data_IF_570669190328
#
_entry.id   IF_570669190328
#
_cell.length_a   1.000
_cell.length_b   1.000
_cell.length_c   1.000
_cell.angle_alpha   90.00
_cell.angle_beta   90.00
_cell.angle_gamma   90.00
#
_symmetry.space_group_name_H-M   'P 1'
#
loop_
_entity.id
_entity.type
_entity.pdbx_description
1 polymer ?
#
# COMPACT_ATOMS: atom_id res chain seq x y z
N UNK A 1 44.02 11.48 -9.44
CA UNK A 1 42.61 11.54 -9.99
C UNK A 1 42.06 11.41 -8.11
N UNK A 2 41.08 12.73 -8.02
CA UNK A 2 40.21 13.07 -7.05
C UNK A 2 39.03 11.77 -7.10
N UNK A 3 39.07 10.81 -5.89
CA UNK A 3 38.13 10.13 -5.94
C UNK A 3 36.68 10.73 -5.73
N UNK A 4 36.06 10.56 -6.68
CA UNK A 4 34.22 11.69 -6.74
C UNK A 4 33.73 10.80 -5.58
N UNK A 5 33.41 11.33 -4.16
CA UNK A 5 32.46 10.83 -3.41
C UNK A 5 31.42 10.43 -4.12
N UNK A 6 31.22 9.13 -4.47
CA UNK A 6 29.51 8.49 -4.56
C UNK A 6 28.85 8.83 -3.16
N UNK A 7 27.45 9.40 -3.79
CA UNK A 7 26.20 9.47 -2.99
C UNK A 7 25.86 8.19 -2.36
N UNK A 8 25.91 8.04 -1.43
CA UNK A 8 24.70 6.44 -0.83
C UNK A 8 23.79 6.79 -0.36
N UNK A 9 22.83 5.99 -1.66
CA UNK A 9 21.38 5.68 -1.45
C UNK A 9 21.11 4.65 -1.07
N UNK A 10 20.66 4.48 -0.13
CA UNK A 10 19.87 3.22 1.07
C UNK A 10 18.59 3.21 -0.21
N UNK A 11 17.84 1.97 -0.34
CA UNK A 11 16.46 1.98 -0.87
C UNK A 11 16.43 0.65 0.09
N UNK A 12 15.19 0.86 0.74
CA UNK A 12 14.41 -0.02 1.47
C UNK A 12 13.50 -0.75 0.59
N UNK A 13 13.15 -1.98 0.75
CA UNK A 13 12.06 -3.15 0.09
C UNK A 13 11.65 -3.41 1.18
N UNK A 14 10.56 -3.69 1.29
CA UNK A 14 9.52 -4.57 2.38
C UNK A 14 8.51 -5.47 2.26
N UNK A 15 8.60 -5.44 0.46
CA UNK A 15 7.48 -6.21 0.24
C UNK A 15 7.66 -6.27 -1.54
N UNK A 16 7.22 -7.50 -1.92
CA UNK A 16 7.53 -8.17 -3.80
C UNK A 16 6.59 -6.35 -4.25
N UNK A 17 5.81 -6.19 -3.93
CA UNK A 17 5.22 -4.59 -4.39
C UNK A 17 5.62 -3.52 -4.46
N UNK A 18 6.52 -3.47 -3.68
CA UNK A 18 7.62 -2.32 -3.48
C UNK A 18 8.70 -2.80 -4.12
N UNK A 19 9.36 -3.80 -4.28
CA UNK A 19 10.47 -4.33 -6.12
C UNK A 19 9.86 -4.06 -7.02
N UNK A 20 8.87 -4.95 -7.12
CA UNK A 20 8.17 -4.39 -8.13
C UNK A 20 8.00 -3.15 -8.41
N UNK A 21 7.67 -2.13 -8.03
CA UNK A 21 8.15 -1.12 -8.52
C UNK A 21 9.36 -0.08 -8.39
N UNK A 22 9.78 -0.38 -7.65
CA UNK A 22 11.52 0.02 -7.24
C UNK A 22 12.32 -0.60 -8.70
N UNK A 23 12.53 -1.55 -9.15
CA UNK A 23 12.73 -2.21 -10.01
C UNK A 23 13.95 -1.41 -10.83
N UNK A 24 12.61 -0.55 -11.63
CA UNK A 24 13.71 0.61 -12.78
C UNK A 24 14.37 1.29 -11.93
N UNK A 25 14.14 1.89 -10.64
CA UNK A 25 14.74 2.91 -9.91
C UNK A 25 15.71 2.26 -9.68
N UNK A 26 16.12 1.44 -9.39
CA UNK A 26 17.25 0.33 -8.78
C UNK A 26 18.28 0.57 -10.01
N UNK A 27 17.64 -0.10 -11.32
CA UNK A 27 18.86 -0.10 -11.94
C UNK A 27 19.13 1.42 -12.54
N UNK A 28 18.40 2.49 -12.89
CA UNK A 28 18.29 4.02 -12.90
C UNK A 28 19.49 4.70 -12.23
N UNK A 29 19.56 4.14 -10.82
CA UNK A 29 20.46 4.18 -9.55
C UNK A 29 21.79 3.84 -9.68
N UNK A 30 21.72 2.55 -10.42
CA UNK A 30 22.98 1.48 -10.27
C UNK A 30 23.63 2.45 -11.88
N UNK A 31 23.12 2.72 -12.35
CA UNK A 31 23.71 3.62 -13.96
C UNK A 31 24.19 4.88 -13.34
N UNK A 32 23.91 5.54 -12.81
CA UNK A 32 24.67 6.99 -12.42
C UNK A 32 25.84 6.88 -11.51
N UNK A 33 26.99 7.32 -11.94
CA UNK A 33 28.43 7.54 -11.15
C UNK A 33 28.86 8.17 -10.21
N UNK A 34 27.54 9.15 -10.02
CA UNK A 34 27.13 9.75 -8.46
C UNK A 34 26.73 9.65 -7.77
N UNK A 35 26.13 8.12 -8.04
CA UNK A 35 25.44 7.49 -6.93
C UNK A 35 26.26 6.12 -6.44
N UNK A 36 26.03 5.23 -5.17
CA UNK A 36 26.11 4.27 -5.08
C UNK A 36 25.07 3.62 -4.41
N UNK A 37 24.37 2.88 -4.84
CA UNK A 37 23.11 2.10 -4.34
C UNK A 37 23.40 1.06 -3.46
N UNK A 38 22.68 1.22 -1.92
CA UNK A 38 22.82 -0.04 -1.01
C UNK A 38 20.79 -0.29 -1.15
N UNK A 39 20.94 -1.49 -0.84
CA UNK A 39 19.66 -2.05 -0.57
C UNK A 39 19.39 -2.76 1.11
N UNK A 40 18.06 -2.86 1.47
CA UNK A 40 18.12 -3.40 2.79
C UNK A 40 16.71 -4.31 2.15
N UNK A 41 16.93 -5.61 2.43
CA UNK A 41 15.08 -6.44 2.50
C UNK A 41 14.78 -5.99 3.57
N UNK A 42 13.59 -6.22 3.83
CA UNK A 42 12.60 -6.51 5.43
C UNK A 42 11.53 -7.06 5.28
N UNK A 43 10.66 -7.57 6.21
CA UNK A 43 9.12 -7.93 5.97
C UNK A 43 8.68 -9.01 5.29
N UNK A 44 8.43 -8.92 4.48
CA UNK A 44 8.04 -10.43 3.49
C UNK A 44 8.76 -10.69 2.45
N UNK A 45 10.09 -9.49 2.27
CA UNK A 45 11.31 -9.90 1.12
C UNK A 45 11.82 -11.07 1.92
N UNK A 46 11.98 -11.72 2.89
CA UNK A 46 12.85 -12.40 3.61
C UNK A 46 12.27 -13.36 4.27
N UNK A 47 10.75 -13.38 4.19
CA UNK A 47 10.31 -15.07 4.46
C UNK A 47 10.14 -16.05 3.70
N UNK A 48 10.50 -17.20 3.58
CA UNK A 48 10.15 -18.46 2.92
C UNK A 48 9.05 -18.06 2.88
N UNK A 49 7.80 -17.94 3.44
CA UNK A 49 6.30 -18.37 3.45
C UNK A 49 5.70 -17.77 2.40
N UNK A 50 6.12 -16.44 2.09
CA UNK A 50 6.25 -15.66 1.27
C UNK A 50 6.85 -16.02 -0.20
N UNK A 51 7.58 -17.02 -0.53
CA UNK A 51 8.57 -17.55 -1.64
C UNK A 51 9.77 -17.05 -1.63
N UNK A 52 10.40 -15.74 -0.52
CA UNK A 52 11.46 -15.49 0.02
C UNK A 52 11.73 -14.13 -1.44
N UNK A 53 11.24 -13.47 -1.72
CA UNK A 53 11.00 -12.30 -2.76
C UNK A 53 12.21 -11.74 -2.78
N UNK A 54 13.51 -11.57 -1.96
CA UNK A 54 14.19 -11.39 -1.89
C UNK A 54 15.60 -11.90 -3.04
N UNK A 55 15.38 -13.54 -3.21
CA UNK A 55 15.49 -14.13 -3.89
C UNK A 55 16.17 -13.30 -5.50
N UNK A 56 14.26 -13.34 -5.98
CA UNK A 56 14.47 -12.85 -7.56
C UNK A 56 15.19 -11.25 -7.34
N UNK A 57 15.20 -10.49 -6.36
CA UNK A 57 16.38 -9.38 -6.37
C UNK A 57 17.70 -9.68 -6.42
N UNK A 58 17.89 -10.72 -6.07
CA UNK A 58 18.96 -11.39 -6.28
C UNK A 58 19.53 -11.78 -7.40
N UNK A 59 18.88 -12.76 -8.22
CA UNK A 59 18.87 -12.99 -9.40
C UNK A 59 18.52 -11.85 -10.49
N UNK A 60 18.13 -10.71 -10.14
CA UNK A 60 17.39 -9.89 -11.02
C UNK A 60 19.59 -9.04 -11.43
N UNK A 61 20.34 -9.60 -10.34
CA UNK A 61 21.52 -9.33 -10.60
C UNK A 61 21.92 -7.95 -9.38
N UNK A 62 21.21 -7.63 -8.59
CA UNK A 62 21.21 -6.61 -7.50
C UNK A 62 21.58 -7.63 -6.66
N UNK A 63 22.88 -6.55 -5.41
CA UNK A 63 23.06 -6.38 -4.13
C UNK A 63 22.83 -6.10 -3.40
N UNK A 64 21.90 -7.28 -2.40
CA UNK A 64 21.51 -6.98 -1.38
C UNK A 64 22.25 -6.59 -0.17
N UNK A 65 22.68 -5.83 0.71
CA UNK A 65 23.09 -5.22 1.78
C UNK A 65 23.20 -5.62 2.56
N UNK A 66 21.55 -5.84 3.26
CA UNK A 66 21.09 -6.04 4.15
C UNK A 66 19.97 -6.94 3.94
N UNK A 67 19.63 -8.00 5.32
CA UNK A 67 18.65 -8.45 4.93
C UNK A 67 17.90 -8.91 6.91
N UNK A 68 16.89 -8.44 7.17
CA UNK A 68 16.12 -7.77 8.12
C UNK A 68 15.10 -8.77 8.70
N UNK A 69 14.85 -9.36 9.79
CA UNK A 69 13.69 -9.92 9.70
C UNK A 69 12.93 -9.43 11.25
N UNK A 70 11.99 -9.12 11.08
CA UNK A 70 11.08 -8.14 11.65
C UNK A 70 9.77 -8.51 11.94
N UNK A 71 9.22 -9.70 11.30
CA UNK A 71 7.76 -9.79 11.67
C UNK A 71 7.93 -11.15 13.05
N UNK A 72 6.68 -10.84 13.78
CA UNK A 72 6.09 -11.23 14.63
C UNK A 72 5.26 -11.72 14.13
N UNK A 73 5.32 -13.75 14.54
CA UNK A 73 4.03 -14.58 14.42
C UNK A 73 2.30 -14.24 14.88
N UNK A 74 1.12 -14.08 14.14
CA UNK A 74 0.26 -14.03 14.66
C UNK A 74 -1.15 -12.88 14.09
N UNK A 75 -0.68 -12.40 12.99
CA UNK A 75 -1.40 -11.94 12.14
C UNK A 75 -2.63 -10.97 12.39
N UNK A 76 -2.30 -10.46 13.79
CA UNK A 76 -3.16 -9.39 14.79
C UNK A 76 -2.41 -7.94 15.01
N UNK A 77 -3.44 -6.87 14.72
CA UNK A 77 -3.23 -5.50 15.15
C UNK A 77 -2.27 -5.42 16.31
N UNK A 78 -1.83 -6.18 17.28
CA UNK A 78 -1.24 -6.25 18.09
C UNK A 78 0.47 -6.65 17.77
N UNK A 79 0.30 -7.58 17.37
CA UNK A 79 1.68 -8.10 16.59
C UNK A 79 2.09 -7.72 15.50
N UNK A 80 1.14 -7.00 14.61
CA UNK A 80 1.86 -5.72 13.76
C UNK A 80 2.50 -4.19 14.12
N UNK A 81 1.70 -4.02 15.34
CA UNK A 81 2.30 -3.33 15.93
C UNK A 81 4.28 -3.17 16.63
N UNK A 82 3.96 -4.47 17.37
CA UNK A 82 5.41 -5.08 18.00
C UNK A 82 6.23 -5.02 16.79
N UNK A 83 6.24 -5.60 15.76
CA UNK A 83 6.67 -5.95 14.49
C UNK A 83 7.41 -4.44 13.73
N UNK A 84 6.88 -3.12 14.04
CA UNK A 84 6.66 -2.11 13.75
C UNK A 84 7.75 -1.58 14.65
N UNK A 85 7.65 -1.77 15.76
CA UNK A 85 8.49 -1.18 17.05
C UNK A 85 9.85 -1.87 16.70
N UNK A 86 10.10 -3.50 16.39
CA UNK A 86 11.61 -4.42 16.28
C UNK A 86 12.10 -3.71 14.95
N UNK A 87 11.11 -3.20 14.22
CA UNK A 87 11.53 -2.76 12.42
C UNK A 87 12.66 -1.48 12.74
N UNK A 88 12.23 -0.88 13.52
CA UNK A 88 12.87 0.40 13.94
C UNK A 88 14.31 0.33 14.58
N UNK A 89 14.69 -0.57 15.61
CA UNK A 89 15.69 -0.77 16.19
C UNK A 89 16.70 -1.64 15.03
N UNK A 90 16.26 -2.36 14.67
CA UNK A 90 16.68 -3.45 13.18
C UNK A 90 17.31 -1.97 12.11
N UNK A 91 16.42 -1.16 11.27
CA UNK A 91 16.57 -0.05 10.49
C UNK A 91 17.70 0.77 11.19
N UNK A 92 17.77 1.25 12.15
CA UNK A 92 18.37 2.23 12.58
C UNK A 92 19.97 0.68 13.10
N UNK A 93 20.32 0.10 13.93
CA UNK A 93 21.37 -0.73 13.67
C UNK A 93 21.89 -0.62 12.20
N UNK A 94 21.19 -1.10 11.26
CA UNK A 94 21.34 -1.33 9.71
C UNK A 94 22.14 0.14 8.96
N UNK A 95 21.06 1.19 9.43
CA UNK A 95 21.79 2.34 8.85
C UNK A 95 23.00 2.77 9.53
N UNK A 96 23.39 2.47 11.06
CA UNK A 96 24.35 2.74 11.41
C UNK A 96 25.36 1.96 11.23
N UNK A 97 25.38 1.17 10.33
CA UNK A 97 26.34 -0.22 9.57
C UNK A 97 26.26 0.49 8.19
N UNK A 98 25.83 0.97 7.28
CA UNK A 98 25.58 1.46 5.88
C UNK A 98 26.03 2.93 5.80
N UNK A 99 25.59 4.05 6.83
CA UNK A 99 25.80 4.94 6.91
C UNK A 99 25.72 5.71 5.96
N UNK A 100 24.42 5.59 5.10
CA UNK A 100 23.37 6.36 3.82
C UNK A 100 23.87 8.07 4.15
N UNK A 101 23.70 8.10 2.75
CA UNK A 101 23.61 9.89 2.77
C UNK A 101 22.12 10.19 2.43
N UNK A 102 21.57 9.54 1.75
CA UNK A 102 19.99 9.66 1.50
C UNK A 102 19.37 7.70 2.10
N UNK A 103 18.21 7.77 2.47
CA UNK A 103 17.08 6.74 2.44
C UNK A 103 16.10 7.34 1.47
N UNK A 104 15.60 5.94 1.00
CA UNK A 104 14.67 5.90 -0.50
C UNK A 104 13.08 5.23 0.39
N UNK A 105 12.24 5.56 0.65
CA UNK A 105 11.33 4.88 0.75
C UNK A 105 9.93 4.77 -0.38
N UNK A 106 9.15 3.64 -0.70
CA UNK A 106 8.14 3.87 -1.72
C UNK A 106 6.63 3.58 -0.66
N UNK A 107 5.78 4.21 -0.63
CA UNK A 107 4.39 3.75 0.10
C UNK A 107 4.08 3.93 1.04
N UNK A 108 3.44 2.86 1.92
CA UNK A 108 2.63 3.29 3.11
C UNK A 108 2.92 1.50 4.16
N UNK A 109 3.23 0.95 4.11
CA UNK A 109 4.00 -0.25 4.76
C UNK A 109 3.99 0.15 5.85
N UNK A 110 3.67 -0.56 7.18
CA UNK A 110 4.51 -0.40 8.52
C UNK A 110 6.08 -0.31 8.23
N UNK A 111 6.62 -1.44 8.02
CA UNK A 111 8.24 -1.16 7.37
C UNK A 111 8.75 -0.29 7.18
N UNK A 112 7.92 0.33 6.32
CA UNK A 112 8.61 1.85 5.43
C UNK A 112 8.73 3.08 6.87
N UNK A 113 7.22 2.78 7.43
CA UNK A 113 7.38 4.11 8.54
C UNK A 113 8.08 3.58 9.72
N UNK A 114 8.83 2.32 9.64
CA UNK A 114 9.48 1.82 11.01
C UNK A 114 11.32 2.41 10.17
N UNK A 115 11.54 2.59 9.01
CA UNK A 115 12.73 2.72 8.27
C UNK A 115 12.81 4.26 8.12
N UNK A 116 11.33 5.01 7.77
CA UNK A 116 11.15 6.00 8.15
C UNK A 116 11.65 6.91 9.51
N UNK A 117 10.77 6.43 10.49
CA UNK A 117 11.62 6.71 12.17
C UNK A 117 13.17 6.70 12.24
N UNK A 118 13.38 5.94 11.66
CA UNK A 118 14.92 5.25 12.07
C UNK A 118 16.00 6.42 11.27
N UNK A 119 15.60 6.72 10.28
CA UNK A 119 16.18 7.82 9.15
C UNK A 119 16.28 8.99 9.74
N UNK A 120 14.98 9.76 10.57
CA UNK A 120 14.76 11.10 10.58
C UNK A 120 15.15 10.84 12.18
N UNK A 121 15.55 10.08 13.06
CA UNK A 121 15.98 10.39 14.46
C UNK A 121 17.43 9.92 14.55
N UNK A 122 18.16 9.14 13.11
CA UNK A 122 19.54 9.15 13.04
C UNK A 122 19.69 10.56 12.05
N UNK A 123 19.33 11.43 12.19
CA UNK A 123 19.50 12.55 10.97
C UNK A 123 19.90 11.95 9.54
N UNK A 124 19.35 11.34 8.73
CA UNK A 124 19.17 10.77 7.69
C UNK A 124 18.46 11.37 6.58
N UNK A 125 18.86 12.02 5.61
CA UNK A 125 17.72 12.76 4.71
C UNK A 125 16.81 11.65 3.73
N UNK A 126 15.86 11.87 4.41
CA UNK A 126 14.83 10.91 3.73
C UNK A 126 13.87 11.43 2.64
N UNK A 127 13.93 10.52 1.28
CA UNK A 127 12.75 10.77 -0.07
C UNK A 127 11.99 9.75 0.17
N UNK A 128 10.63 9.89 -0.40
CA UNK A 128 9.15 9.52 -0.18
C UNK A 128 9.08 9.34 -1.25
N UNK A 129 8.70 8.23 -1.89
CA UNK A 129 8.31 7.68 -3.35
C UNK A 129 6.42 7.51 -3.10
N UNK A 130 5.70 7.97 -3.89
CA UNK A 130 4.17 7.78 -3.89
C UNK A 130 3.17 8.36 -2.22
N UNK A 131 4.07 9.50 -1.60
CA UNK A 131 3.51 10.08 -0.32
C UNK A 131 2.09 11.26 -1.42
N UNK A 132 1.29 11.41 -0.34
CA UNK A 132 0.19 12.16 -0.28
C UNK A 132 -1.00 11.40 -1.27
N UNK A 133 -0.98 10.08 -1.40
CA UNK A 133 -2.05 9.56 -1.60
C UNK A 133 -3.14 9.29 -0.74
N UNK A 134 -4.39 8.99 -1.16
CA UNK A 134 -5.16 8.36 -0.29
C UNK A 134 -5.77 7.31 -0.18
N UNK A 135 -6.55 6.29 0.74
CA UNK A 135 -6.68 5.43 1.08
C UNK A 135 -7.44 4.61 1.84
N UNK A 136 -8.36 3.87 2.35
CA UNK A 136 -9.80 3.77 3.16
C UNK A 136 -8.93 2.98 4.10
N UNK A 137 -7.47 2.75 4.56
CA UNK A 137 -6.84 1.90 5.66
C UNK A 137 -5.70 2.54 6.26
N UNK A 138 -5.28 1.55 7.39
CA UNK A 138 -4.23 2.86 8.37
C UNK A 138 -3.31 3.03 7.66
N UNK A 139 -2.86 2.30 5.97
CA UNK A 139 -1.95 2.42 5.47
C UNK A 139 -1.98 4.33 5.19
N UNK A 140 -2.82 4.77 5.10
CA UNK A 140 -3.06 6.20 4.91
C UNK A 140 -2.19 6.76 5.96
N UNK A 141 -2.73 6.75 6.90
CA UNK A 141 -1.80 7.61 8.03
C UNK A 141 -0.48 6.88 8.29
N UNK A 142 -0.12 5.42 7.90
CA UNK A 142 1.65 5.49 7.81
C UNK A 142 2.10 5.98 6.75
N UNK A 143 1.33 6.31 5.46
CA UNK A 143 1.33 6.85 4.45
C UNK A 143 2.08 8.48 4.69
N UNK A 144 1.03 9.23 5.43
CA UNK A 144 1.12 10.56 5.62
C UNK A 144 2.11 11.36 6.55
N UNK A 145 2.49 10.04 7.94
CA UNK A 145 3.71 10.06 8.85
C UNK A 145 4.58 9.99 8.05
N UNK A 146 5.19 8.93 6.90
CA UNK A 146 6.35 9.02 6.50
C UNK A 146 6.47 10.24 5.41
N UNK A 147 5.72 10.91 5.17
CA UNK A 147 5.49 12.36 3.92
C UNK A 147 5.97 13.17 5.53
N UNK A 148 5.37 13.54 6.56
CA UNK A 148 5.82 14.48 7.26
C UNK A 148 6.79 13.77 7.77
N UNK A 149 8.19 12.91 7.38
CA UNK A 149 9.22 12.60 8.09
C UNK A 149 10.07 12.89 7.18
N UNK A 150 9.81 12.71 5.88
CA UNK A 150 10.45 12.56 4.45
C UNK A 150 10.41 14.05 4.33
N UNK A 151 12.06 14.56 3.70
CA UNK A 151 12.26 15.64 3.32
C UNK A 151 12.60 16.25 1.87
N UNK A 152 12.55 15.03 0.96
CA UNK A 152 11.99 14.79 -0.51
C UNK A 152 10.41 14.32 -0.76
N UNK A 153 9.84 14.84 -1.60
CA UNK A 153 8.84 13.65 -2.16
C UNK A 153 8.21 13.89 -3.65
N UNK A 154 8.48 12.40 -3.99
CA UNK A 154 8.00 12.23 -4.94
C UNK A 154 6.77 11.18 -5.11
N UNK A 155 5.30 12.04 -5.44
CA UNK A 155 4.28 11.32 -5.25
C UNK A 155 4.06 11.29 -6.87
N UNK A 156 3.10 10.30 -7.16
CA UNK A 156 2.28 9.87 -8.36
C UNK A 156 1.28 10.50 -9.38
N UNK A 157 0.87 11.59 -8.22
CA UNK A 157 -0.24 12.58 -9.21
C UNK A 157 0.08 13.65 -8.62
N UNK A 158 -0.43 14.57 -9.49
CA UNK A 158 -0.64 16.10 -9.14
C UNK A 158 -1.52 16.63 -7.82
N UNK A 159 -2.49 15.80 -8.10
CA UNK A 159 -3.51 15.94 -7.02
C UNK A 159 -2.80 15.24 -5.88
N UNK A 160 -2.04 13.80 -5.67
CA UNK A 160 -1.47 13.78 -4.36
C UNK A 160 -0.20 14.93 -3.55
N UNK A 161 0.53 15.52 -4.69
CA UNK A 161 1.32 16.61 -4.88
C UNK A 161 0.66 18.05 -4.03
N UNK A 162 -0.54 18.00 -4.52
CA UNK A 162 -1.46 19.01 -3.58
C UNK A 162 -1.67 18.88 -2.33
N UNK A 163 -1.59 17.57 -1.96
CA UNK A 163 -2.41 16.88 -0.53
C UNK A 163 -0.89 17.26 0.01
N UNK A 164 0.16 16.94 -0.37
CA UNK A 164 1.12 17.36 0.59
C UNK A 164 1.75 18.80 0.42
N UNK A 165 1.61 19.94 -0.50
CA UNK A 165 1.35 21.13 -0.19
C UNK A 165 0.73 21.43 1.07
N UNK A 166 -0.92 21.00 1.28
CA UNK A 166 -1.87 21.35 2.27
C UNK A 166 -1.05 20.51 3.28
N UNK A 167 -0.26 19.69 2.98
CA UNK A 167 0.02 18.91 4.88
C UNK A 167 0.97 19.84 5.18
N UNK A 168 1.63 21.22 4.61
CA UNK A 168 2.68 22.02 4.93
C UNK A 168 4.18 21.23 4.38
N UNK A 169 4.22 21.10 3.31
CA UNK A 169 5.57 19.92 2.97
C UNK A 169 5.59 21.04 1.94
N UNK A 170 6.94 21.51 1.73
CA UNK A 170 7.72 22.28 0.86
C UNK A 170 7.62 22.48 -0.79
N UNK A 171 6.72 22.83 -1.52
CA UNK A 171 6.44 23.23 -2.95
C UNK A 171 7.65 22.80 -3.40
N UNK A 172 8.90 23.01 -3.38
CA UNK A 172 10.06 22.74 -3.59
C UNK A 172 10.71 21.54 -3.55
N UNK A 173 10.19 20.92 -2.60
CA UNK A 173 10.61 19.45 -2.33
C UNK A 173 9.72 18.37 -2.83
N UNK A 174 8.93 18.81 -3.39
CA UNK A 174 7.70 18.11 -4.22
C UNK A 174 7.89 18.04 -5.80
N UNK A 175 8.14 16.83 -6.07
CA UNK A 175 7.77 16.22 -7.66
C UNK A 175 6.91 15.19 -8.07
N UNK A 176 5.83 15.65 -8.34
CA UNK A 176 4.92 14.71 -9.04
C UNK A 176 5.60 14.06 -10.46
N UNK A 177 5.73 12.83 -10.13
CA UNK A 177 6.81 12.17 -11.10
C UNK A 177 6.13 10.99 -11.82
N UNK A 178 5.34 10.28 -10.99
CA UNK A 178 4.20 9.40 -11.42
C UNK A 178 4.66 7.69 -10.62
N UNK A 179 4.47 6.85 -10.57
CA UNK A 179 4.79 5.72 -10.71
C UNK A 179 5.46 4.97 -11.17
N UNK A 180 6.82 4.43 -10.66
CA UNK A 180 7.83 3.48 -10.96
C UNK A 180 7.65 2.10 -12.18
N UNK A 181 6.30 1.97 -11.97
CA UNK A 181 5.83 0.55 -12.33
C UNK A 181 5.87 0.21 -14.28
N UNK A 182 5.02 2.06 -14.09
CA UNK A 182 4.75 1.90 -15.51
C UNK A 182 5.56 2.17 -16.53
N UNK A 183 7.33 2.30 -15.89
CA UNK A 183 8.42 2.12 -16.41
C UNK A 183 8.60 0.23 -17.25
N UNK A 184 8.21 -0.42 -16.14
CA UNK A 184 8.13 -1.79 -16.75
C UNK A 184 7.45 -1.90 -17.56
N UNK A 185 6.11 -1.62 -17.13
CA UNK A 185 5.00 -1.63 -18.22
C UNK A 185 5.10 -0.90 -19.78
N UNK A 186 5.68 -0.20 -19.56
CA UNK A 186 6.25 0.61 -21.18
C UNK A 186 7.15 -0.47 -21.81
N UNK A 187 8.05 -0.91 -21.12
CA UNK A 187 9.12 -1.91 -21.57
C UNK A 187 8.91 -3.04 -21.46
N UNK A 188 7.29 -3.93 -21.45
CA UNK A 188 6.91 -4.98 -21.23
C UNK A 188 7.34 -5.70 -22.80
N UNK A 189 7.86 -6.99 -22.78
CA UNK A 189 7.89 -8.15 -23.38
C UNK A 189 7.23 -9.04 -22.85
N UNK A 190 6.01 -9.38 -23.88
CA UNK A 190 5.46 -10.78 -23.41
C UNK A 190 6.52 -11.97 -23.46
N UNK A 191 6.50 -12.52 -22.66
CA UNK A 191 7.27 -13.66 -22.06
C UNK A 191 6.57 -15.18 -21.40
N UNK A 192 5.25 -14.63 -20.59
CA UNK A 192 4.43 -15.54 -19.67
C UNK A 192 3.58 -16.30 -20.88
N UNK A 193 4.06 -17.89 -20.60
CA UNK A 193 2.97 -18.81 -21.45
C UNK A 193 2.02 -19.33 -20.19
N UNK A 194 0.97 -19.78 -20.93
CA UNK A 194 0.28 -20.70 -19.78
C UNK A 194 0.52 -22.06 -19.15
N UNK A 195 1.58 -22.38 -19.64
CA UNK A 195 2.50 -23.49 -19.13
C UNK A 195 3.11 -22.85 -17.94
N UNK A 196 4.04 -21.94 -18.28
CA UNK A 196 4.89 -21.10 -16.96
C UNK A 196 4.16 -21.13 -15.88
N UNK A 197 2.81 -20.62 -15.99
CA UNK A 197 1.60 -19.63 -15.30
C UNK A 197 1.66 -21.31 -14.24
N UNK A 198 0.98 -22.18 -14.89
CA UNK A 198 0.63 -23.64 -14.62
C UNK A 198 1.62 -24.20 -14.11
N UNK A 199 2.45 -24.10 -14.16
CA UNK A 199 3.80 -24.70 -13.27
C UNK A 199 3.83 -24.18 -12.27
N UNK A 200 3.41 -22.82 -11.89
CA UNK A 200 3.58 -22.33 -10.13
C UNK A 200 1.98 -22.08 -9.89
N UNK A 201 2.19 -22.36 -8.54
CA UNK A 201 0.85 -22.67 -7.45
C UNK A 201 -0.13 -23.83 -7.44
N UNK A 202 -1.27 -24.05 -7.32
CA UNK A 202 -2.19 -24.78 -7.42
C UNK A 202 -3.81 -24.33 -7.89
N UNK A 203 -3.93 -25.98 -8.33
CA UNK A 203 -5.40 -26.10 -8.57
C UNK A 203 -5.46 -26.23 -10.16
N UNK A 204 -6.96 -25.96 -11.01
CA UNK A 204 -6.94 -26.02 -12.28
C UNK A 204 -6.31 -25.16 -13.20
N UNK A 205 -5.97 -25.90 -14.59
CA UNK A 205 -5.18 -24.69 -15.65
C UNK A 205 -5.97 -23.92 -15.83
N UNK A 206 -5.18 -22.68 -16.39
CA UNK A 206 -5.97 -21.62 -16.83
C UNK A 206 -4.64 -20.73 -17.74
N UNK A 207 -5.85 -21.23 -19.33
CA UNK A 207 -5.42 -20.63 -20.13
C UNK A 207 -5.13 -18.88 -20.62
N UNK A 208 -4.31 -18.75 -20.02
CA UNK A 208 -4.02 -16.90 -20.56
C UNK A 208 -4.38 -16.14 -21.72
N UNK A 209 -4.35 -16.98 -22.86
CA UNK A 209 -4.86 -16.46 -23.45
C UNK A 209 -5.84 -16.39 -24.21
N UNK A 210 -7.34 -17.16 -23.32
CA UNK A 210 -8.40 -16.86 -23.42
C UNK A 210 -8.96 -15.96 -22.60
N UNK A 211 -10.10 -15.74 -22.39
CA UNK A 211 -10.69 -14.68 -21.32
C UNK A 211 -10.67 -15.44 -19.87
N UNK A 212 -9.86 -14.68 -18.82
CA UNK A 212 -10.09 -15.00 -17.56
C UNK A 212 -10.22 -13.59 -16.49
N UNK A 213 -9.60 -14.25 -15.37
CA UNK A 213 -10.24 -13.21 -14.56
C UNK A 213 -9.12 -12.97 -13.46
N UNK A 214 -8.50 -11.92 -13.06
CA UNK A 214 -7.01 -11.86 -12.01
C UNK A 214 -7.85 -11.63 -10.98
N UNK A 215 -7.31 -11.92 -9.35
CA UNK A 215 -8.32 -11.83 -8.45
C UNK A 215 -7.45 -11.19 -7.15
N UNK A 216 -7.23 -10.40 -6.44
CA UNK A 216 -6.28 -10.01 -5.53
C UNK A 216 -6.76 -8.95 -4.50
N UNK A 217 -6.77 -9.74 -2.93
CA UNK A 217 -7.81 -9.17 -2.49
C UNK A 217 -7.18 -9.42 -1.42
N UNK A 218 -6.92 -8.14 -0.56
CA UNK A 218 -5.97 -7.81 0.58
C UNK A 218 -7.09 -7.37 2.24
N UNK A 219 -6.49 -7.85 3.19
CA UNK A 219 -7.23 -7.18 4.55
C UNK A 219 -7.16 -5.86 4.62
N UNK A 220 -8.37 -5.29 4.92
CA UNK A 220 -8.38 -3.72 5.57
C UNK A 220 -8.28 -3.83 6.70
N UNK A 221 -7.55 -3.05 7.18
CA UNK A 221 -6.84 -2.97 8.58
C UNK A 221 -7.85 -2.44 9.66
N UNK A 222 -8.68 -1.24 8.77
CA UNK A 222 -9.51 -0.52 9.49
C UNK A 222 -10.93 -1.18 10.22
N UNK A 223 -11.21 -2.53 9.11
CA UNK A 223 -12.10 -3.36 9.43
C UNK A 223 -11.79 -4.75 10.16
N UNK A 224 -10.77 -5.23 10.64
CA UNK A 224 -10.45 -6.36 11.50
C UNK A 224 -11.10 -6.91 12.03
N UNK A 225 -11.45 -8.48 11.62
CA UNK A 225 -12.80 -9.07 12.29
C UNK A 225 -13.53 -9.29 11.00
N UNK A 226 -13.43 -9.10 9.93
CA UNK A 226 -14.82 -8.67 8.59
C UNK A 226 -14.18 -9.64 7.54
N UNK A 227 -13.00 -9.37 7.48
CA UNK A 227 -11.77 -10.21 6.46
C UNK A 227 -12.60 -11.54 5.68
N UNK A 228 -13.06 -12.63 6.54
CA UNK A 228 -13.48 -13.61 5.75
C UNK A 228 -14.51 -13.62 5.21
N UNK A 229 -15.55 -12.31 6.16
CA UNK A 229 -17.10 -12.10 5.55
C UNK A 229 -16.44 -11.85 3.86
N UNK A 230 -15.59 -10.43 3.90
CA UNK A 230 -15.56 -9.92 2.26
C UNK A 230 -14.74 -11.37 1.38
N UNK A 231 -14.08 -12.11 1.57
CA UNK A 231 -13.75 -12.68 1.00
C UNK A 231 -14.79 -14.11 0.71
N UNK A 232 -15.41 -14.09 1.56
CA UNK A 232 -16.65 -15.28 1.28
C UNK A 232 -17.41 -14.44 -0.25
N UNK A 233 -18.09 -13.64 0.27
CA UNK A 233 -18.18 -12.06 -0.92
C UNK A 233 -18.05 -12.66 -2.30
N UNK A 234 -16.98 -12.35 -2.73
CA UNK A 234 -15.63 -12.04 -3.59
C UNK A 234 -15.59 -13.53 -4.07
N UNK A 235 -15.16 -14.87 -3.00
CA UNK A 235 -15.54 -15.81 -3.60
C UNK A 235 -16.81 -16.57 -4.50
N UNK A 236 -18.09 -16.18 -3.68
CA UNK A 236 -19.28 -16.72 -4.28
C UNK A 236 -19.88 -16.05 -5.33
N UNK A 237 -19.16 -14.50 -5.81
CA UNK A 237 -19.37 -13.78 -6.79
C UNK A 237 -18.81 -14.98 -7.91
N UNK A 238 -17.27 -14.59 -7.58
CA UNK A 238 -16.83 -15.88 -8.47
C UNK A 238 -17.13 -17.45 -9.05
N UNK A 239 -17.16 -17.93 -8.12
CA UNK A 239 -18.13 -19.61 -8.25
C UNK A 239 -19.62 -18.73 -8.93
N UNK A 240 -20.49 -17.81 -8.97
CA UNK A 240 -21.81 -17.72 -9.86
C UNK A 240 -21.16 -17.01 -11.18
N UNK A 241 -19.98 -16.82 -11.38
CA UNK A 241 -19.31 -16.53 -12.91
C UNK A 241 -18.77 -17.48 -13.37
N UNK A 242 -17.79 -18.38 -12.39
CA UNK A 242 -17.38 -19.81 -13.56
C UNK A 242 -16.33 -19.18 -14.37
N UNK A 243 -16.04 -17.99 -14.27
CA UNK A 243 -14.85 -17.96 -15.40
C UNK A 243 -13.30 -18.70 -15.00
N UNK A 244 -12.81 -18.66 -15.86
CA UNK A 244 -11.38 -18.92 -15.81
C UNK A 244 -10.51 -18.14 -14.47
N UNK A 245 -9.88 -18.24 -13.30
CA UNK A 245 -9.68 -17.04 -12.63
C UNK A 245 -8.11 -17.53 -11.93
N UNK A 246 -7.09 -16.77 -11.86
CA UNK A 246 -5.59 -16.78 -11.20
C UNK A 246 -6.08 -15.72 -9.82
N UNK A 247 -6.15 -16.00 -8.86
CA UNK A 247 -5.85 -15.68 -7.99
C UNK A 247 -4.62 -15.84 -6.92
N UNK A 248 -4.69 -14.48 -6.41
CA UNK A 248 -2.91 -14.09 -5.71
C UNK A 248 -3.03 -13.99 -4.43
N UNK A 249 -2.71 -15.17 -3.45
CA UNK A 249 -2.33 -14.83 -2.25
C UNK A 249 -1.94 -13.71 -1.53
N UNK A 250 -3.31 -13.08 -0.31
CA UNK A 250 -3.13 -12.03 0.39
C UNK A 250 -1.58 -11.74 0.45
N UNK A 251 -1.30 -10.03 1.30
CA UNK A 251 -0.04 -9.83 2.13
C UNK A 251 -0.27 -10.14 2.74
N UNK A 252 0.39 -9.71 4.04
CA UNK A 252 0.53 -10.02 5.13
C UNK A 252 0.33 -9.14 6.32
N UNK A 253 -1.11 -8.15 6.04
CA UNK A 253 -1.23 -7.34 6.87
C UNK A 253 -2.42 -8.14 7.91
N UNK A 254 -2.37 -7.54 9.02
CA UNK A 254 -3.31 -8.01 10.28
C UNK A 254 -4.80 -8.77 8.97
N UNK A 255 -5.15 -9.99 9.56
CA UNK A 255 -6.34 -10.67 8.96
C UNK A 255 -5.92 -11.72 7.63
N UNK A 256 -4.54 -11.47 6.90
CA UNK A 256 -4.61 -12.18 6.00
C UNK A 256 -4.76 -13.69 6.59
N UNK A 257 -4.37 -14.17 7.43
CA UNK A 257 -4.70 -15.41 7.53
C UNK A 257 -5.84 -16.23 7.62
N UNK A 258 -6.66 -15.37 7.79
CA UNK A 258 -8.18 -15.32 7.62
C UNK A 258 -8.95 -15.70 6.33
N UNK A 259 -8.23 -14.34 5.55
CA UNK A 259 -8.40 -14.73 3.93
C UNK A 259 -8.15 -15.87 3.52
N UNK A 260 -6.52 -16.17 3.88
CA UNK A 260 -6.23 -17.71 3.23
C UNK A 260 -6.90 -18.75 3.71
N UNK A 261 -6.95 -18.74 5.33
CA UNK A 261 -8.11 -19.71 5.43
C UNK A 261 -9.21 -19.95 4.90
N UNK A 262 -10.04 -18.91 4.56
CA UNK A 262 -11.05 -18.77 3.83
C UNK A 262 -11.47 -19.42 2.41
N UNK A 263 -10.13 -18.80 1.41
CA UNK A 263 -9.66 -19.73 0.66
C UNK A 263 -9.72 -21.15 0.08
N UNK A 264 -8.60 -21.30 1.33
CA UNK A 264 -7.99 -23.10 1.52
C UNK A 264 -9.30 -23.66 1.09
N UNK A 265 -10.47 -23.41 2.45
CA UNK A 265 -11.60 -24.22 2.83
C UNK A 265 -12.60 -23.70 1.60
N UNK A 266 -12.92 -22.67 0.95
CA UNK A 266 -13.78 -23.10 -0.45
C UNK A 266 -13.16 -23.84 -1.23
N UNK A 267 -11.78 -23.75 -1.75
CA UNK A 267 -11.56 -24.48 -2.30
C UNK A 267 -11.54 -25.90 -2.04
N UNK A 268 -11.38 -26.44 -0.67
CA UNK A 268 -11.51 -28.09 -0.52
C UNK A 268 -13.41 -28.51 -0.51
N UNK A 269 -14.00 -27.25 -0.44
CA UNK A 269 -15.75 -27.37 -0.42
C UNK A 269 -15.80 -27.92 -1.61
N UNK A 270 -15.46 -26.69 -2.87
CA UNK A 270 -16.16 -26.50 -3.97
C UNK A 270 -15.37 -27.18 -5.05
N UNK A 271 -13.87 -27.89 -4.72
CA UNK A 271 -13.44 -28.27 -6.01
C UNK A 271 -13.15 -27.81 -7.44
N UNK A 272 -13.38 -25.77 -7.41
CA UNK A 272 -13.51 -25.15 -8.53
C UNK A 272 -12.70 -25.45 -10.30
N UNK A 273 -13.11 -26.39 -10.71
CA UNK A 273 -12.49 -26.56 -11.98
C UNK A 273 -12.06 -25.20 -12.84
N UNK A 274 -12.24 -24.25 -12.22
CA UNK A 274 -12.31 -23.14 -13.32
C UNK A 274 -11.07 -22.16 -12.46
N UNK A 275 -10.26 -22.24 -11.59
CA UNK A 275 -9.45 -21.74 -10.49
C UNK A 275 -8.14 -21.93 -9.95
N UNK A 276 -7.33 -21.09 -9.88
CA UNK A 276 -6.21 -21.13 -9.76
C UNK A 276 -5.40 -20.52 -9.11
N UNK A 277 -4.91 -21.22 -8.26
CA UNK A 277 -4.05 -20.09 -7.10
C UNK A 277 -2.63 -19.66 -7.09
N UNK A 278 -2.08 -18.68 -7.03
CA UNK A 278 -0.63 -18.23 -7.27
C UNK A 278 -0.03 -17.26 -6.38
N UNK A 279 1.35 -17.83 -5.29
CA UNK A 279 1.71 -17.29 -4.78
C UNK A 279 2.76 -15.93 -4.57
N UNK A 280 3.62 -16.05 -5.96
CA UNK A 280 4.06 -15.28 -6.35
C UNK A 280 4.46 -15.12 -7.85
N UNK A 281 4.51 -14.22 -8.47
CA UNK A 281 5.06 -14.02 -9.73
C UNK A 281 5.81 -13.00 -9.74
N UNK A 282 7.11 -12.64 -10.93
CA UNK A 282 7.98 -11.31 -10.83
C UNK A 282 7.33 -10.51 -11.61
N UNK A 283 7.66 -9.39 -11.39
CA UNK A 283 6.71 -7.77 -11.36
C UNK A 283 6.38 -7.84 -12.82
N UNK A 284 7.34 -8.23 -13.83
CA UNK A 284 7.22 -8.46 -15.46
C UNK A 284 5.49 -9.57 -15.76
N UNK A 285 6.20 -10.75 -15.11
CA UNK A 285 4.81 -11.18 -15.55
C UNK A 285 3.51 -10.58 -14.50
N UNK A 286 3.72 -10.35 -13.50
CA UNK A 286 2.21 -9.46 -12.95
C UNK A 286 1.99 -9.03 -14.16
N UNK A 287 2.98 -8.28 -14.32
CA UNK A 287 2.34 -6.67 -15.38
C UNK A 287 1.50 -6.93 -16.54
N UNK A 288 2.21 -8.56 -17.01
CA UNK A 288 1.82 -9.19 -18.44
C UNK A 288 0.30 -9.36 -18.15
N UNK A 289 0.13 -10.84 -17.04
CA UNK A 289 -1.22 -10.48 -16.68
C UNK A 289 -2.20 -9.63 -16.24
N UNK A 290 -2.00 -8.42 -15.66
CA UNK A 290 -2.44 -7.34 -15.84
C UNK A 290 -3.27 -6.78 -17.33
N UNK A 291 -2.04 -6.78 -18.04
CA UNK A 291 -2.43 -6.19 -19.32
C UNK A 291 -3.03 -7.27 -20.74
N UNK A 292 -3.37 -8.80 -19.97
CA UNK A 292 -3.44 -9.78 -20.81
C UNK A 292 -5.51 -10.13 -20.25
N UNK A 293 -5.57 -9.63 -18.53
CA UNK A 293 -6.33 -10.04 -18.22
C UNK A 293 -8.12 -9.58 -18.68
N UNK A 294 -9.22 -10.27 -18.68
CA UNK A 294 -10.63 -9.62 -19.17
C UNK A 294 -10.66 -8.83 -18.06
N UNK A 295 -10.75 -9.03 -17.28
CA UNK A 295 -11.24 -8.11 -15.67
C UNK A 295 -10.14 -8.24 -14.62
N UNK A 296 -9.85 -7.49 -13.82
CA UNK A 296 -9.38 -7.58 -12.79
C UNK A 296 -10.13 -7.36 -11.54
N UNK A 297 -9.98 -8.25 -10.44
CA UNK A 297 -11.55 -8.17 -9.25
C UNK A 297 -10.38 -8.12 -8.25
N UNK A 298 -10.87 -7.17 -6.93
CA UNK A 298 -10.78 -6.69 -5.45
C UNK A 298 -10.29 -5.70 -5.23
N UNK A 299 -9.71 -5.83 -4.33
CA UNK A 299 -9.20 -4.32 -3.74
C UNK A 299 -7.68 -3.94 -3.34
N UNK A 300 -6.76 -4.34 -4.47
CA UNK A 300 -5.33 -4.10 -4.49
C UNK A 300 -5.07 -2.87 -5.42
N UNK A 301 -4.25 -1.97 -4.63
CA UNK A 301 -3.83 -0.75 -5.41
C UNK A 301 -2.99 -0.90 -6.89
N UNK A 302 -2.62 -1.85 -7.00
CA UNK A 302 -2.47 -2.23 -8.37
C UNK A 302 -3.14 -2.03 -9.43
N UNK A 303 -4.46 -2.35 -9.08
CA UNK A 303 -5.47 -2.53 -9.97
C UNK A 303 -6.40 -0.90 -10.37
N UNK A 304 -5.89 0.03 -9.33
CA UNK A 304 -6.40 1.57 -9.58
C UNK A 304 -4.99 1.99 -10.24
N UNK A 305 -3.47 1.86 -10.00
CA UNK A 305 -2.95 2.47 -10.66
C UNK A 305 -1.92 1.82 -12.12
N UNK A 306 -1.65 0.27 -11.52
CA UNK A 306 -1.68 -0.30 -12.73
C UNK A 306 -2.30 -0.82 -13.88
N UNK A 307 -3.43 -0.98 -13.82
CA UNK A 307 -4.23 -1.69 -14.75
C UNK A 307 -5.05 -0.24 -15.53
N UNK A 308 -4.63 0.83 -14.97
CA UNK A 308 -4.99 2.11 -16.13
C UNK A 308 -4.59 2.25 -17.02
N UNK A 309 -2.82 1.75 -16.53
CA UNK A 309 -2.01 1.79 -17.71
C UNK A 309 -1.85 1.30 -18.95
N UNK A 310 -2.76 -0.09 -19.26
CA UNK A 310 -3.17 -1.11 -20.02
C UNK A 310 -4.97 -0.97 -20.10
N UNK A 311 -5.29 -0.02 -19.51
CA UNK A 311 -7.22 0.15 -20.03
C UNK A 311 -7.38 -1.47 -19.86
N UNK A 312 -7.06 -2.00 -18.53
CA UNK A 312 -7.30 -3.15 -18.22
C UNK A 312 -8.87 -2.64 -17.45
N UNK A 313 -10.18 -3.85 -17.93
CA UNK A 313 -11.27 -3.47 -17.05
C UNK A 313 -11.38 -4.22 -15.40
N UNK A 314 -11.43 -2.83 -14.34
CA UNK A 314 -11.54 -3.36 -12.62
C UNK A 314 -12.31 -3.54 -12.05
N UNK A 315 -12.59 -4.39 -11.53
CA UNK A 315 -14.08 -3.93 -10.14
C UNK A 315 -12.91 -4.28 -8.93
N UNK A 316 -13.22 -3.04 -8.01
CA UNK A 316 -12.62 -2.39 -7.07
C UNK A 316 -13.54 -2.49 -5.69
N UNK A 317 -13.62 -4.00 -5.09
CA UNK A 317 -14.76 -4.07 -4.46
C UNK A 317 -14.10 -3.68 -2.75
N UNK A 318 -14.88 -2.90 -2.17
CA UNK A 318 -14.94 -2.51 -0.96
C UNK A 318 -14.10 -1.26 -0.57
N UNK A 319 -13.82 -1.02 0.37
CA UNK A 319 -13.15 0.76 0.83
C UNK A 319 -11.82 0.77 0.91
N UNK A 320 -11.17 -0.20 0.85
CA UNK A 320 -9.32 -0.40 0.92
C UNK A 320 -8.77 0.93 0.02
N UNK A 321 -9.52 1.12 -0.98
CA UNK A 321 -9.18 1.86 -1.94
C UNK A 321 -9.66 3.59 -1.68
N UNK A 322 -10.67 3.47 -0.72
CA UNK A 322 -11.73 4.72 -1.30
C UNK A 322 -10.95 5.80 -1.19
N UNK A 323 -11.96 7.00 -1.69
CA UNK A 323 -10.81 8.30 -2.09
C UNK A 323 -9.90 8.33 -2.75
N UNK A 324 -9.41 7.48 -3.32
CA UNK A 324 -8.03 6.78 -4.37
C UNK A 324 -7.96 7.48 -5.12
N UNK A 325 -7.24 8.18 -6.26
CA UNK A 325 -7.74 9.02 -8.00
C UNK A 325 -7.95 8.08 -8.64
N UNK A 326 -8.67 7.82 -9.42
CA UNK A 326 -9.37 6.31 -10.45
C UNK A 326 -9.38 7.14 -11.39
N UNK A 327 -9.39 6.17 -12.46
CA UNK A 327 -9.96 7.03 -13.97
C UNK A 327 -10.78 5.63 -14.48
N UNK A 328 -11.51 6.02 -15.43
CA UNK A 328 -12.66 5.47 -16.21
C UNK A 328 -12.55 3.88 -16.22
N UNK A 329 -11.49 3.18 -16.13
CA UNK A 329 -11.44 1.40 -15.88
C UNK A 329 -11.87 1.13 -14.63
N UNK A 330 -12.14 1.73 -13.99
CA UNK A 330 -12.66 1.59 -12.35
C UNK A 330 -13.72 1.42 -12.06
N UNK A 331 -14.68 0.32 -11.92
CA UNK A 331 -16.08 0.16 -11.09
C UNK A 331 -15.75 0.11 -9.59
N UNK A 332 -16.05 0.89 -9.09
CA UNK A 332 -15.55 0.83 -7.34
C UNK A 332 -17.23 0.05 -6.89
N UNK A 333 -17.51 -1.04 -5.98
CA UNK A 333 -18.79 -1.44 -5.51
C UNK A 333 -18.77 -2.25 -4.31
N UNK A 334 -19.59 -2.22 -3.44
CA UNK A 334 -19.26 -2.77 -2.15
C UNK A 334 -18.88 -4.29 -2.45
N UNK A 335 -18.24 -5.02 -1.15
CA UNK A 335 -17.81 -6.13 -0.79
C UNK A 335 -18.78 -7.03 -0.92
N UNK A 336 -19.89 -7.30 -1.90
CA UNK A 336 -21.22 -8.10 -2.05
C UNK A 336 -21.07 -8.86 -3.12
N UNK A 337 -21.67 -9.94 -2.79
CA UNK A 337 -21.89 -10.95 -3.98
C UNK A 337 -22.11 -10.51 -5.28
N UNK A 338 -23.87 -10.23 -4.88
CA UNK A 338 -24.51 -9.51 -6.04
C UNK A 338 -23.93 -8.84 -6.50
N UNK A 339 -23.71 -7.49 -6.11
CA UNK A 339 -22.68 -6.63 -7.11
C UNK A 339 -21.60 -6.47 -7.87
N UNK A 340 -20.64 -7.50 -7.02
CA UNK A 340 -19.20 -7.92 -7.70
C UNK A 340 -19.54 -8.67 -8.87
N UNK A 341 -20.47 -9.27 -9.01
CA UNK A 341 -20.81 -10.15 -10.27
C UNK A 341 -21.79 -9.47 -11.22
N UNK A 342 -22.30 -8.42 -10.93
CA UNK A 342 -23.18 -7.29 -11.90
C UNK A 342 -22.05 -6.63 -12.43
N UNK A 343 -20.89 -6.10 -11.56
CA UNK A 343 -19.67 -5.50 -12.18
C UNK A 343 -19.29 -6.16 -12.83
N UNK A 344 -18.59 -7.53 -12.41
CA UNK A 344 -17.63 -8.31 -13.62
C UNK A 344 -18.58 -8.39 -15.04
N UNK A 345 -19.87 -8.45 -14.98
CA UNK A 345 -20.38 -9.05 -16.32
C UNK A 345 -20.81 -7.68 -16.90
N UNK A 346 -20.75 -6.83 -16.44
CA UNK A 346 -20.69 -5.03 -16.99
C UNK A 346 -19.02 -5.06 -17.89
N UNK A 347 -18.10 -4.77 -16.70
CA UNK A 347 -16.69 -5.05 -17.11
C UNK A 347 -16.04 -5.93 -18.00
N UNK A 348 -16.72 -6.80 -18.26
CA UNK A 348 -16.51 -8.20 -19.45
C UNK A 348 -17.29 -7.98 -20.68
N UNK A 349 -18.43 -7.21 -20.66
CA UNK A 349 -19.34 -6.65 -21.72
C UNK A 349 -18.42 -5.51 -22.52
N UNK A 350 -17.68 -4.91 -21.30
CA UNK A 350 -17.46 -2.97 -22.38
C UNK A 350 -16.40 -3.85 -22.28
N UNK A 351 -15.46 -4.91 -21.88
CA UNK A 351 -14.03 -4.85 -22.52
C UNK A 351 -13.02 -3.60 -22.43
N UNK A 352 -11.93 -3.62 -22.90
CA UNK A 352 -10.64 -3.09 -22.37
C UNK A 352 -11.29 -1.42 -22.41
N UNK A 353 -10.33 -0.68 -21.85
CA UNK A 353 -10.24 0.74 -21.65
C UNK A 353 -9.64 1.83 -22.65
N UNK A 354 -9.49 3.11 -22.65
CA UNK A 354 -8.20 3.58 -23.07
C UNK A 354 -7.03 3.52 -22.22
N UNK A 355 -6.29 3.47 -22.50
CA UNK A 355 -4.87 3.46 -21.29
C UNK A 355 -4.74 4.89 -20.80
N UNK A 356 -4.08 4.89 -19.72
CA UNK A 356 -4.35 6.23 -18.70
C UNK A 356 -2.75 6.32 -18.25
N UNK A 357 -2.11 7.62 -18.66
CA UNK A 357 -0.81 8.07 -17.80
C UNK A 357 -1.40 8.65 -16.67
N UNK A 358 -2.21 8.53 -16.14
CA UNK A 358 -2.52 9.15 -14.58
C UNK A 358 -1.22 8.80 -13.21
N UNK A 359 -1.39 7.64 -13.27
CA UNK A 359 -0.17 7.25 -12.39
C UNK A 359 1.06 7.40 -13.12
N UNK A 360 1.80 7.67 -14.10
CA UNK A 360 2.88 7.41 -15.01
C UNK A 360 3.02 7.13 -16.57
N UNK A 361 3.91 7.53 -16.93
CA UNK A 361 4.21 7.74 -18.47
C UNK A 361 5.36 6.75 -19.11
N UNK A 362 5.80 5.72 -17.98
CA UNK A 362 6.89 5.37 -18.39
C UNK A 362 8.44 5.23 -18.69
N UNK A 363 8.75 6.57 -17.78
CA UNK A 363 10.13 7.20 -17.85
C UNK A 363 10.56 7.99 -16.46
N UNK A 364 9.62 7.57 -15.35
CA UNK A 364 9.84 7.77 -13.72
C UNK A 364 11.15 7.49 -13.21
N UNK A 365 11.89 6.19 -13.27
CA UNK A 365 12.42 5.58 -12.70
C UNK A 365 14.20 6.82 -13.44
N UNK A 366 14.10 7.49 -14.43
CA UNK A 366 15.21 8.02 -15.05
C UNK A 366 15.00 9.66 -14.05
N UNK A 367 14.08 9.99 -13.79
CA UNK A 367 13.71 11.15 -13.48
C UNK A 367 13.73 11.08 -11.97
N UNK A 368 13.55 9.95 -11.07
CA UNK A 368 14.14 9.89 -9.76
C UNK A 368 15.95 9.95 -9.80
N UNK A 369 15.81 8.99 -10.45
CA UNK A 369 17.98 9.16 -10.61
C UNK A 369 18.37 10.34 -10.37
N UNK A 370 17.52 10.64 -12.07
CA UNK A 370 18.43 12.67 -11.91
C UNK A 370 18.31 13.25 -10.77
N UNK A 371 16.70 13.25 -10.67
CA UNK A 371 16.74 14.25 -9.22
C UNK A 371 18.09 13.64 -7.95
N UNK A 372 17.74 12.44 -7.48
CA UNK A 372 18.19 12.42 -6.68
C UNK A 372 19.78 12.42 -6.23
N UNK A 373 20.71 12.25 -8.15
CA UNK A 373 22.17 13.38 -8.30
C UNK A 373 22.17 14.99 -7.46
N UNK A 374 20.84 15.13 -7.63
CA UNK A 374 21.10 16.96 -7.75
C UNK A 374 20.74 17.44 -6.04
N UNK A 375 20.16 16.42 -5.74
CA UNK A 375 19.31 16.90 -4.21
C UNK A 375 20.45 17.08 -3.67
N UNK A 376 20.38 18.04 -2.91
CA UNK A 376 21.08 18.30 -1.62
C UNK A 376 20.68 17.87 0.14
N UNK A 377 20.83 17.24 0.49
CA UNK A 377 20.62 16.60 2.00
C UNK A 377 20.78 17.45 2.92
N UNK A 378 19.75 17.68 3.77
CA UNK A 378 19.41 18.26 4.65
C UNK A 378 19.15 17.62 6.35
N UNK A 379 19.44 18.24 7.33
CA UNK A 379 18.70 17.29 8.35
C UNK A 379 17.34 18.03 9.10
N UNK A 380 17.15 18.92 9.45
CA UNK A 380 16.61 19.91 9.97
C UNK A 380 15.57 20.14 8.88
N UNK A 381 14.51 19.29 8.76
CA UNK A 381 12.90 19.87 8.44
C UNK A 381 12.23 20.86 8.90
N UNK A 382 11.86 21.55 7.96
CA UNK A 382 10.83 22.64 8.62
C UNK A 382 9.51 23.09 7.65
N UNK A 383 8.16 22.88 8.19
CA UNK A 383 7.13 23.27 8.22
C UNK A 383 6.76 23.92 7.06
N UNK A 384 6.75 24.17 5.41
CA UNK A 384 6.17 25.38 5.08
C UNK A 384 4.51 25.56 5.13
N UNK A 385 4.60 27.03 5.69
CA UNK A 385 3.56 26.90 5.97
C UNK A 385 3.29 28.82 5.10
N UNK A 386 1.83 28.00 4.05
CA UNK A 386 1.15 29.17 3.31
C UNK A 386 0.56 30.16 4.51
N UNK A 387 1.31 31.26 4.40
CA UNK A 387 0.27 32.44 5.14
C UNK A 387 -0.13 32.97 4.36
N UNK A 388 -1.41 33.28 4.08
CA UNK A 388 -2.14 34.29 4.09
C UNK A 388 -2.38 35.36 5.33
N UNK A 389 -2.40 36.77 5.19
CA UNK A 389 -2.39 37.45 5.84
C UNK A 389 -4.30 36.94 6.84
N UNK A 390 -4.72 36.57 6.29
CA UNK A 390 -6.02 36.45 6.97
C UNK A 390 -6.39 34.71 7.56
N UNK A 391 -5.65 33.84 7.60
CA UNK A 391 -5.62 32.57 7.61
C UNK A 391 -5.56 32.45 9.22
N UNK A 392 -4.90 33.04 10.44
CA UNK A 392 -4.96 33.00 11.36
C UNK A 392 -6.40 33.35 11.59
N UNK A 393 -7.40 34.37 10.89
CA UNK A 393 -8.68 34.80 11.45
C UNK A 393 -9.43 34.01 11.07
N UNK A 394 -9.09 32.99 9.50
CA UNK A 394 -10.53 31.99 9.53
C UNK A 394 -9.91 30.95 10.14
N UNK A 395 -8.88 30.19 11.23
CA UNK A 395 -9.00 29.13 12.00
C UNK A 395 -9.49 29.29 13.05
N UNK A 396 -9.37 30.39 13.85
CA UNK A 396 -10.04 31.02 14.89
C UNK A 396 -11.57 30.98 14.83
N UNK A 397 -12.27 31.52 13.68
CA UNK A 397 -13.79 32.01 13.71
C UNK A 397 -13.97 30.16 13.18
N UNK A 398 -13.17 29.17 12.20
CA UNK A 398 -13.73 27.90 11.84
C UNK A 398 -13.39 26.89 13.68
N UNK A 399 -12.82 27.07 14.54
CA UNK A 399 -12.85 26.58 15.56
C UNK A 399 -14.00 27.05 16.27
N UNK A 400 -14.30 28.51 16.50
CA UNK A 400 -15.20 29.06 17.63
C UNK A 400 -16.99 28.62 17.09
N UNK A 401 -16.76 28.25 15.81
CA UNK A 401 -18.37 27.63 15.13
C UNK A 401 -18.26 26.62 15.09
N UNK A 402 -16.79 25.58 15.50
CA UNK A 402 -17.07 24.60 15.51
C UNK A 402 -16.92 23.71 17.12
N UNK A 403 -16.02 24.21 18.34
CA UNK A 403 -15.87 24.24 19.25
C UNK A 403 -17.43 24.67 20.22
N UNK A 404 -17.45 25.51 20.15
CA UNK A 404 -18.99 26.03 21.12
C UNK A 404 -20.12 24.93 20.98
N UNK A 405 -20.22 24.69 19.90
CA UNK A 405 -21.64 23.98 20.01
C UNK A 405 -21.96 22.32 20.37
N UNK A 406 -20.39 21.80 20.72
CA UNK A 406 -20.56 20.40 21.00
C UNK A 406 -20.19 20.32 22.69
N UNK A 407 -19.53 21.35 23.22
CA UNK A 407 -19.22 21.40 24.39
C UNK A 407 -20.47 21.65 25.73
N UNK A 408 -21.09 22.58 25.23
CA UNK A 408 -22.69 23.16 26.19
C UNK A 408 -23.68 21.40 26.01
N UNK A 409 -23.84 20.99 24.96
CA UNK A 409 -24.65 19.99 24.64
C UNK A 409 -24.73 18.76 25.72
N UNK A 410 -23.19 18.40 26.22
CA UNK A 410 -22.84 17.33 26.84
C UNK A 410 -22.76 17.72 28.95
N UNK A 411 -22.83 18.71 28.36
CA UNK A 411 -22.50 19.02 30.26
C UNK A 411 -24.02 19.52 30.93
N UNK A 412 -24.79 19.60 30.39
CA UNK A 412 -26.60 19.95 30.70
C UNK A 412 -27.54 18.70 30.70
N UNK A 413 -26.87 17.20 30.44
CA UNK A 413 -27.85 16.20 30.50
C UNK A 413 -26.93 15.40 31.85
N UNK A 414 -25.60 15.36 32.11
CA UNK A 414 -25.57 14.29 33.05
C UNK A 414 -25.76 15.07 34.71
N UNK A 415 -26.23 16.43 34.78
CA UNK A 415 -26.40 17.13 35.97
C UNK A 415 -27.87 16.86 36.10
N UNK A 416 -29.26 16.46 35.44
CA UNK A 416 -30.57 16.42 35.73
C UNK A 416 -30.32 15.02 36.13
N UNK A 417 -29.77 13.75 36.04
CA UNK A 417 -30.96 11.99 36.26
C UNK A 417 -29.34 11.93 37.77
N UNK A 418 -29.10 13.25 38.72
CA UNK A 418 -28.41 12.60 40.07
C UNK A 418 -29.02 12.95 40.92
N UNK A 419 -29.70 13.80 40.98
CA UNK A 419 -30.40 14.74 42.34
C UNK A 419 -32.20 13.62 42.67
N UNK A 420 -32.43 12.88 41.70
CA UNK A 420 -33.96 12.26 42.22
C UNK A 420 -33.62 11.10 42.63
N UNK A 421 -32.56 10.07 43.61
CA UNK A 421 -33.00 8.72 44.19
C UNK A 421 -32.53 8.78 45.48
N UNK A 422 -32.67 10.14 46.11
CA UNK A 422 -31.60 9.73 47.56
C UNK A 422 -32.69 10.75 48.25
N UNK A 423 -34.00 10.22 48.38
CA UNK A 423 -35.06 10.19 49.74
C UNK A 423 -35.90 9.71 49.41
N UNK A 424 -35.98 8.25 49.58
CA UNK A 424 -36.68 7.69 50.02
C UNK A 424 -36.45 6.26 50.72
N UNK A 425 -35.98 5.86 52.09
CA UNK A 425 -35.69 4.66 52.99
C UNK A 425 -34.79 4.61 54.03
N UNK A 426 -35.64 5.31 54.75
CA UNK A 426 -34.87 5.08 56.44
C UNK A 426 -36.15 5.00 56.95
N UNK A 427 -36.86 3.70 57.18
CA UNK A 427 -37.99 3.77 58.15
C UNK A 427 -37.86 2.01 58.36
N UNK A 428 -37.87 1.31 59.40
CA UNK A 428 -38.50 0.15 59.21
C UNK A 428 -37.38 -1.08 60.27
N UNK A 429 -37.28 -1.31 61.44
CA UNK A 429 -36.75 -1.87 62.08
C UNK A 429 -37.18 -3.68 62.26
N UNK A 430 -36.47 -4.52 62.21
CA UNK A 430 -36.71 -5.20 63.70
C UNK A 430 -37.06 -6.74 62.70
N UNK A 431 -35.44 -7.45 63.43
CA UNK A 431 -36.33 -8.83 64.26
C UNK A 431 -35.38 -10.12 63.68
N UNK A 432 -34.62 -10.89 64.36
CA UNK A 432 -34.75 -11.77 64.76
C UNK A 432 -34.91 -13.03 63.46
N UNK A 433 -33.67 -14.28 63.29
CA UNK A 433 -33.72 -15.24 63.48
C UNK A 433 -32.24 -16.08 62.80
#
# INVERSE_FOLDING_TARGET
MEQVMRRKVCVVLVDRANYGRLKPVLRAIGERPQLQLQLVAAGTMVLERFGHPVQNVKDDGFVVDGEIYIELEGSTPATMAKSLGFAVVEFASEFQRLKPDLVVLIGDRYEALAAALAAAYMNICLVHIQGGEVSGSIDESARHAISKLAHYHFPSTKRSAGYLVRMGEDPSSILAIGCPSSDIARQLVPALTSEMLNSTGSGSYVDIDRSFLLVVFHPTTTSYGGERQQVEEILQALEQAAIPTILLWPNIDAGADRISKAIRVFRDRVAPGWMRTVTNLSPEHYLELLARVSCAVGNSSSFVRDAGYFGTPVVLAGDRQEGRETDEHVMHVPCVAVDILHAIRAQLQHGPYQASTLYGDGLVAERIADRLVRLRPYVQKRLHYIYDEDGEHEYQSAWDRHGSGRLEGHLTQEHSTTTREAASSVHGAGGVG
#
